data_IF_374363082702
#
_entry.id   IF_374363082702
#
_cell.length_a   1.000
_cell.length_b   1.000
_cell.length_c   1.000
_cell.angle_alpha   90.00
_cell.angle_beta   90.00
_cell.angle_gamma   90.00
#
_symmetry.space_group_name_H-M   'P 1'
#
loop_
_entity.id
_entity.type
_entity.pdbx_description
1 polymer ?
#
# COMPACT_ATOMS: atom_id res chain seq x y z
N UNK A 1 11.97 -24.48 -1.36
CA UNK A 1 11.06 -23.70 -0.25
C UNK A 1 12.06 -23.94 1.07
N UNK A 2 12.65 -22.84 1.32
CA UNK A 2 13.11 -22.12 2.91
C UNK A 2 11.77 -22.80 3.88
N UNK A 3 11.88 -23.27 5.12
CA UNK A 3 11.32 -23.15 6.17
C UNK A 3 10.94 -21.76 6.47
N UNK A 4 9.43 -21.44 6.48
CA UNK A 4 9.12 -20.07 7.08
C UNK A 4 7.92 -20.40 8.33
N UNK A 5 8.42 -19.95 9.47
CA UNK A 5 7.40 -20.08 10.84
C UNK A 5 6.15 -19.40 10.03
N UNK A 6 5.00 -20.30 10.94
CA UNK A 6 3.79 -19.50 10.75
C UNK A 6 3.47 -18.97 12.50
N UNK A 7 3.27 -17.58 11.80
CA UNK A 7 2.34 -16.70 12.83
C UNK A 7 0.82 -16.33 13.07
N UNK A 8 0.16 -17.55 13.88
CA UNK A 8 -1.10 -17.12 13.35
C UNK A 8 -2.19 -16.47 14.53
N UNK A 9 -1.02 -15.81 15.39
CA UNK A 9 -1.70 -14.65 16.36
C UNK A 9 -1.11 -13.43 16.28
N UNK A 10 -0.84 -13.39 14.99
CA UNK A 10 0.38 -11.99 15.05
C UNK A 10 -0.40 -10.64 15.73
N UNK A 11 -0.28 -10.07 16.79
CA UNK A 11 -0.83 -8.96 16.54
C UNK A 11 0.13 -7.98 15.39
N UNK A 12 -1.22 -7.54 14.46
CA UNK A 12 -0.28 -6.18 13.92
C UNK A 12 -0.71 -5.07 13.88
N UNK A 13 -0.93 -4.50 15.18
CA UNK A 13 -0.93 -3.10 15.48
C UNK A 13 0.42 -3.05 16.35
N UNK A 14 0.93 -4.33 16.77
CA UNK A 14 2.44 -4.62 17.57
C UNK A 14 3.66 -4.31 16.35
N UNK A 15 3.04 -4.66 15.14
CA UNK A 15 4.05 -4.57 14.52
C UNK A 15 3.77 -3.14 13.45
N UNK A 16 3.14 -2.75 13.53
CA UNK A 16 2.84 -1.17 12.93
C UNK A 16 4.01 -0.11 13.43
N UNK A 17 4.28 0.91 12.90
CA UNK A 17 5.48 1.54 13.12
C UNK A 17 4.31 2.30 13.77
N UNK A 18 5.32 3.02 14.64
CA UNK A 18 4.86 4.06 15.82
C UNK A 18 3.80 5.07 15.40
N UNK A 19 4.06 5.73 14.53
CA UNK A 19 3.16 7.14 13.96
C UNK A 19 2.40 6.51 12.39
N UNK A 20 2.74 5.93 12.17
CA UNK A 20 1.75 4.96 11.34
C UNK A 20 0.00 4.65 12.33
N UNK A 21 -0.19 3.87 13.25
CA UNK A 21 -1.42 3.72 14.06
C UNK A 21 -1.89 5.40 14.76
N UNK A 22 -0.99 6.54 15.05
CA UNK A 22 -1.23 7.58 15.47
C UNK A 22 -2.26 8.56 14.73
N UNK A 23 -1.13 8.16 13.34
CA UNK A 23 -2.03 9.46 12.29
C UNK A 23 -3.29 8.58 11.66
N UNK A 24 -3.60 7.52 12.02
CA UNK A 24 -5.03 6.70 11.73
C UNK A 24 -5.55 7.16 12.70
N UNK A 25 -5.53 7.06 14.16
CA UNK A 25 -6.60 7.39 14.77
C UNK A 25 -6.80 9.15 15.18
N UNK A 26 -6.16 10.02 14.82
CA UNK A 26 -5.80 11.17 14.35
C UNK A 26 -6.75 11.23 12.98
N UNK A 27 -6.62 10.72 11.82
CA UNK A 27 -7.89 10.91 10.64
C UNK A 27 -9.32 10.79 11.51
N UNK A 28 -9.24 9.36 12.05
CA UNK A 28 -10.89 8.92 12.47
C UNK A 28 -11.03 9.77 13.46
N UNK A 29 -10.39 10.81 14.27
CA UNK A 29 -11.23 12.03 14.95
C UNK A 29 -11.49 13.15 14.18
N UNK A 30 -11.56 13.10 12.94
CA UNK A 30 -11.61 14.23 12.12
C UNK A 30 -13.00 14.54 11.92
N UNK A 31 -13.74 15.26 12.07
CA UNK A 31 -15.05 15.88 11.45
C UNK A 31 -14.99 16.02 9.89
N UNK A 32 -15.24 15.82 9.21
CA UNK A 32 -15.76 16.20 7.61
C UNK A 32 -17.06 17.19 7.51
N UNK A 33 -16.31 18.14 7.06
CA UNK A 33 -17.58 19.15 6.30
C UNK A 33 -18.77 18.62 5.47
N UNK A 34 -20.22 18.75 5.95
CA UNK A 34 -20.92 18.19 4.81
C UNK A 34 -20.90 19.12 3.20
N UNK A 35 -20.69 18.34 2.87
CA UNK A 35 -21.40 18.25 1.29
C UNK A 35 -22.45 17.53 1.12
N UNK A 36 -23.07 18.68 0.55
CA UNK A 36 -24.88 17.98 -0.22
C UNK A 36 -24.48 16.88 -0.88
N UNK A 37 -24.93 15.74 -0.65
CA UNK A 37 -25.25 14.35 -1.70
C UNK A 37 -25.42 15.01 -3.40
N UNK A 38 -26.18 16.01 -3.20
CA UNK A 38 -26.47 16.40 -4.83
C UNK A 38 -25.45 16.72 -5.37
N UNK A 39 -24.66 17.90 -4.64
CA UNK A 39 -23.73 18.53 -5.10
C UNK A 39 -22.65 17.44 -5.43
N UNK A 40 -21.93 16.49 -4.87
CA UNK A 40 -21.25 15.02 -5.36
C UNK A 40 -22.25 14.34 -6.25
N UNK A 41 -23.44 13.71 -6.47
CA UNK A 41 -24.21 13.64 -7.68
C UNK A 41 -24.03 13.94 -8.47
N UNK A 42 -23.98 15.38 -8.93
CA UNK A 42 -24.36 16.17 -10.06
C UNK A 42 -22.22 16.41 -10.45
N UNK A 43 -21.93 16.05 -9.97
CA UNK A 43 -20.23 16.20 -10.24
C UNK A 43 -19.47 15.16 -10.79
N UNK A 44 -20.23 13.77 -10.39
CA UNK A 44 -19.90 12.69 -10.48
C UNK A 44 -20.29 12.57 -12.25
N UNK A 45 -21.68 12.79 -12.41
CA UNK A 45 -22.77 12.69 -13.62
C UNK A 45 -21.79 13.55 -14.74
N UNK A 46 -20.89 14.62 -14.13
CA UNK A 46 -20.46 15.34 -15.05
C UNK A 46 -18.86 14.21 -16.21
N UNK A 47 -18.50 13.05 -15.25
CA UNK A 47 -17.76 12.01 -16.31
C UNK A 47 -18.76 11.04 -16.94
N UNK A 48 -19.47 11.13 -18.01
CA UNK A 48 -19.91 9.72 -17.87
C UNK A 48 -18.36 8.75 -19.57
N UNK A 49 -18.38 7.88 -18.67
CA UNK A 49 -17.96 6.95 -19.57
C UNK A 49 -19.14 5.92 -19.26
N UNK A 50 -20.15 5.86 -19.95
CA UNK A 50 -20.68 5.16 -20.70
C UNK A 50 -21.32 4.05 -19.49
N UNK A 51 -21.95 4.32 -17.97
CA UNK A 51 -22.76 3.76 -17.19
C UNK A 51 -24.03 4.60 -16.95
N UNK A 52 -25.20 3.45 -16.57
CA UNK A 52 -26.19 4.35 -16.29
C UNK A 52 -26.50 4.90 -15.42
N UNK A 53 -26.85 6.38 -15.42
CA UNK A 53 -26.99 7.79 -14.25
C UNK A 53 -27.70 7.46 -13.35
N UNK A 54 -28.52 6.17 -14.04
CA UNK A 54 -29.75 6.02 -12.27
C UNK A 54 -29.48 4.99 -11.12
N UNK A 55 -28.49 4.29 -12.26
CA UNK A 55 -27.45 3.20 -11.13
C UNK A 55 -26.69 3.93 -10.02
N UNK A 56 -26.21 4.75 -10.18
CA UNK A 56 -25.20 6.01 -9.55
C UNK A 56 -26.03 6.77 -8.56
N UNK A 57 -27.09 7.46 -9.04
CA UNK A 57 -28.04 8.07 -8.39
C UNK A 57 -28.39 7.27 -7.27
N UNK A 58 -29.01 5.87 -7.39
CA UNK A 58 -29.57 4.91 -6.70
C UNK A 58 -28.65 4.43 -5.24
N UNK A 59 -27.54 4.21 -5.82
CA UNK A 59 -25.93 4.08 -4.85
C UNK A 59 -25.77 5.47 -3.95
N UNK A 60 -25.96 6.54 -4.65
CA UNK A 60 -26.07 7.51 -3.61
C UNK A 60 -27.41 8.00 -3.10
N UNK A 61 -28.53 8.06 -3.05
CA UNK A 61 -29.35 7.88 -2.80
C UNK A 61 -29.74 7.29 -1.81
N UNK A 62 -29.04 6.15 -1.15
CA UNK A 62 -29.26 5.24 0.16
C UNK A 62 -28.02 5.67 0.99
N UNK A 63 -27.96 6.89 0.83
CA UNK A 63 -27.83 7.97 1.67
C UNK A 63 -27.07 7.71 2.77
N UNK A 64 -25.84 7.83 2.91
CA UNK A 64 -25.15 8.64 4.03
C UNK A 64 -24.69 9.70 4.54
N UNK A 65 -25.21 10.08 5.36
CA UNK A 65 -24.66 11.45 6.52
C UNK A 65 -23.11 11.55 6.87
N UNK A 66 -22.67 12.27 5.75
CA UNK A 66 -21.33 12.07 6.21
C UNK A 66 -20.87 13.01 7.36
N UNK A 67 -20.78 12.63 8.29
CA UNK A 67 -20.93 13.10 9.84
C UNK A 67 -19.63 12.77 10.71
N UNK A 68 -18.67 11.18 9.51
CA UNK A 68 -17.54 11.28 10.35
C UNK A 68 -16.62 10.64 9.31
N UNK A 69 -15.29 10.78 9.82
CA UNK A 69 -14.20 10.71 9.10
C UNK A 69 -14.43 9.19 8.36
N UNK A 70 -15.19 8.01 9.28
CA UNK A 70 -15.07 6.62 8.95
C UNK A 70 -16.41 6.91 7.77
N UNK A 71 -17.20 7.24 7.91
CA UNK A 71 -18.42 7.53 6.62
C UNK A 71 -18.50 7.86 5.80
N UNK A 72 -17.62 8.87 5.69
CA UNK A 72 -16.69 9.65 4.90
C UNK A 72 -16.11 8.29 3.93
N UNK A 73 -14.65 7.78 4.01
CA UNK A 73 -14.58 6.62 3.66
C UNK A 73 -14.98 5.66 2.91
N UNK A 74 -16.05 5.25 3.78
CA UNK A 74 -17.32 4.33 3.05
C UNK A 74 -17.47 4.67 2.05
N UNK A 75 -18.09 5.85 1.97
CA UNK A 75 -18.37 6.94 0.63
C UNK A 75 -17.77 6.73 -0.42
N UNK A 76 -16.11 7.21 0.13
CA UNK A 76 -15.38 7.25 -1.37
C UNK A 76 -14.81 6.32 -2.06
N UNK A 77 -14.98 5.35 -0.88
CA UNK A 77 -14.10 3.89 -1.18
C UNK A 77 -15.31 2.83 -1.58
N UNK A 78 -16.23 3.65 -2.03
CA UNK A 78 -17.11 2.91 -2.71
C UNK A 78 -17.43 1.31 -3.27
N UNK A 79 -18.64 0.76 -2.98
CA UNK A 79 -18.16 -0.34 -3.63
C UNK A 79 -18.56 -0.47 -5.15
N UNK A 80 -18.57 0.89 -5.65
CA UNK A 80 -18.63 0.65 -7.00
C UNK A 80 -17.33 0.85 -7.36
N UNK A 81 -16.17 1.66 -6.95
CA UNK A 81 -14.85 1.83 -7.08
C UNK A 81 -13.99 0.11 -7.36
N UNK A 82 -14.72 -0.50 -5.96
CA UNK A 82 -14.02 -1.69 -5.99
C UNK A 82 -14.38 -2.61 -6.91
N UNK A 83 -15.71 -2.89 -7.50
CA UNK A 83 -16.39 -3.47 -8.32
C UNK A 83 -16.06 -3.17 -9.87
N UNK A 84 -15.64 -1.55 -9.55
CA UNK A 84 -14.87 -1.32 -11.29
C UNK A 84 -13.46 -1.79 -11.02
N UNK A 85 -12.59 -1.99 -10.32
CA UNK A 85 -11.58 -2.72 -9.87
C UNK A 85 -11.59 -4.05 -10.20
N UNK A 86 -12.75 -4.74 -9.65
CA UNK A 86 -13.06 -5.96 -9.57
C UNK A 86 -12.59 -6.34 -11.13
N UNK A 87 -14.22 -5.67 -12.22
CA UNK A 87 -13.86 -6.17 -13.42
C UNK A 87 -12.86 -5.74 -14.15
N UNK A 88 -12.03 -4.74 -13.99
CA UNK A 88 -10.60 -4.31 -14.87
C UNK A 88 -10.07 -5.17 -14.34
N UNK A 89 -9.59 -5.84 -13.16
CA UNK A 89 -8.31 -7.06 -13.17
C UNK A 89 -9.34 -8.28 -13.70
N UNK A 90 -10.45 -8.73 -13.64
CA UNK A 90 -10.60 -10.01 -14.18
C UNK A 90 -10.85 -9.79 -15.55
N UNK A 91 -11.07 -8.52 -16.10
CA UNK A 91 -10.62 -8.63 -17.83
C UNK A 91 -9.88 -8.54 -18.08
N UNK A 92 -8.74 -7.57 -17.56
CA UNK A 92 -7.42 -7.43 -18.12
C UNK A 92 -5.94 -8.19 -17.66
N UNK A 93 -6.51 -9.14 -16.69
CA UNK A 93 -5.49 -9.72 -15.91
C UNK A 93 -5.86 -11.01 -15.78
N UNK A 94 -4.63 -11.83 -15.57
CA UNK A 94 -4.33 -13.48 -15.51
C UNK A 94 -4.71 -13.73 -13.94
N UNK A 95 -5.77 -14.46 -13.12
CA UNK A 95 -6.24 -14.73 -12.17
C UNK A 95 -4.69 -15.71 -11.32
N UNK A 96 -4.77 -15.91 -10.76
CA UNK A 96 -3.43 -16.44 -9.71
C UNK A 96 -4.01 -17.65 -9.13
N UNK A 97 -4.23 -18.48 -10.09
CA UNK A 97 -4.71 -19.74 -9.17
C UNK A 97 -3.87 -21.18 -9.19
N UNK A 98 -4.05 -22.44 -8.52
CA UNK A 98 -3.36 -23.47 -9.31
C UNK A 98 -3.14 -23.94 -10.54
N UNK A 99 -4.04 -23.80 -11.02
CA UNK A 99 -4.03 -24.17 -12.59
C UNK A 99 -3.45 -23.10 -13.49
N UNK A 100 -3.98 -21.60 -13.32
CA UNK A 100 -2.82 -20.97 -13.91
C UNK A 100 -1.51 -20.08 -13.67
N UNK A 101 -1.31 -19.87 -12.57
CA UNK A 101 -0.25 -19.67 -12.20
C UNK A 101 0.26 -19.96 -11.13
N UNK A 102 0.86 -21.72 -10.82
CA UNK A 102 0.75 -22.42 -10.21
C UNK A 102 1.80 -21.79 -8.70
N UNK A 103 3.34 -21.59 -9.06
CA UNK A 103 4.38 -21.36 -8.26
C UNK A 103 3.79 -20.09 -7.82
N UNK A 104 2.98 -19.02 -8.01
CA UNK A 104 2.89 -17.83 -8.00
C UNK A 104 1.80 -17.93 -6.90
N UNK A 105 0.75 -19.04 -7.11
CA UNK A 105 -0.24 -19.25 -6.28
C UNK A 105 0.45 -19.82 -5.33
N UNK A 106 0.97 -20.76 -5.14
CA UNK A 106 1.73 -21.33 -3.52
C UNK A 106 2.37 -20.18 -2.75
N UNK A 107 3.20 -19.43 -3.50
CA UNK A 107 3.88 -18.42 -2.73
C UNK A 107 2.90 -17.04 -2.05
N UNK A 108 1.48 -17.11 -2.69
CA UNK A 108 0.43 -16.19 -2.14
C UNK A 108 0.09 -17.29 -1.08
N UNK A 109 -0.39 -18.84 -0.89
CA UNK A 109 -0.71 -19.13 -0.08
C UNK A 109 -0.07 -19.45 1.55
N UNK A 110 1.29 -19.40 1.22
CA UNK A 110 2.01 -19.55 1.70
C UNK A 110 1.95 -18.26 2.68
N UNK A 111 2.52 -17.18 2.33
CA UNK A 111 1.96 -15.94 2.49
C UNK A 111 1.39 -15.82 3.30
N UNK A 112 -0.21 -16.16 2.78
CA UNK A 112 -1.18 -16.08 4.25
C UNK A 112 -1.28 -16.80 4.83
N UNK A 113 -0.54 -17.88 4.55
CA UNK A 113 -1.06 -19.15 6.07
C UNK A 113 0.35 -18.42 6.58
N UNK A 114 1.65 -17.87 6.66
CA UNK A 114 2.30 -16.78 7.54
C UNK A 114 2.18 -16.08 8.01
N UNK A 115 1.12 -15.35 7.92
CA UNK A 115 0.85 -14.00 8.22
C UNK A 115 -0.70 -14.23 9.13
N UNK A 116 -1.28 -15.42 9.24
CA UNK A 116 -2.66 -16.01 9.46
C UNK A 116 -3.76 -15.23 9.12
N UNK A 117 -3.62 -15.11 8.13
CA UNK A 117 -4.55 -13.77 6.82
C UNK A 117 -5.01 -15.04 5.67
N UNK A 118 -6.60 -14.92 5.57
CA UNK A 118 -7.41 -15.36 4.71
C UNK A 118 -7.04 -15.61 3.54
N UNK A 119 -7.02 -16.20 2.42
CA UNK A 119 -6.86 -16.46 1.54
C UNK A 119 -7.49 -14.77 0.75
N UNK A 120 -6.37 -14.21 -0.21
CA UNK A 120 -6.75 -12.95 -1.26
C UNK A 120 -6.34 -13.16 -2.49
N UNK A 121 -7.66 -13.30 -3.15
CA UNK A 121 -7.92 -12.76 -4.92
C UNK A 121 -6.55 -12.36 -5.25
N UNK A 122 -5.82 -12.97 -6.19
CA UNK A 122 -4.84 -12.22 -6.55
C UNK A 122 -4.37 -12.25 -8.40
N UNK A 123 -4.40 -11.31 -8.98
CA UNK A 123 -4.35 -10.88 -10.65
C UNK A 123 -2.73 -10.72 -11.15
N UNK A 124 -1.94 -11.30 -11.88
CA UNK A 124 -1.06 -11.07 -12.83
C UNK A 124 -1.61 -10.35 -13.73
N UNK A 125 -0.72 -9.29 -14.12
CA UNK A 125 -1.08 -7.65 -15.24
C UNK A 125 0.10 -7.72 -16.09
N UNK A 126 -0.28 -7.24 -17.18
CA UNK A 126 1.36 -6.57 -17.87
C UNK A 126 0.98 -4.66 -18.34
N UNK A 127 -0.13 -4.23 -17.53
CA UNK A 127 0.11 -3.14 -17.77
C UNK A 127 1.14 -1.84 -18.38
N UNK A 128 2.63 -2.44 -17.50
CA UNK A 128 3.92 -2.28 -17.90
C UNK A 128 4.55 -3.23 -17.59
N UNK A 129 6.12 -3.40 -17.93
CA UNK A 129 7.03 -4.29 -17.17
C UNK A 129 7.79 -3.79 -16.14
N UNK A 130 8.00 -4.48 -15.18
CA UNK A 130 8.58 -3.45 -14.19
C UNK A 130 8.35 -4.73 -12.71
N UNK A 131 9.41 -4.26 -11.72
CA UNK A 131 8.75 -5.21 -10.25
C UNK A 131 8.01 -4.20 -10.18
N UNK A 132 6.28 -4.14 -10.22
CA UNK A 132 5.16 -3.38 -9.13
C UNK A 132 4.40 -3.99 -9.14
N UNK A 133 3.83 -3.75 -7.86
CA UNK A 133 2.68 -4.73 -7.67
C UNK A 133 1.75 -3.73 -6.33
N UNK A 134 0.19 -3.92 -6.13
CA UNK A 134 0.08 -3.12 -5.28
C UNK A 134 -1.31 -3.91 -4.72
N UNK A 135 -1.97 -3.69 -3.81
CA UNK A 135 -3.39 -4.06 -3.55
C UNK A 135 -4.34 -3.23 -3.30
N UNK A 136 -6.12 -3.38 -3.42
CA UNK A 136 -6.84 -2.30 -3.35
C UNK A 136 -7.94 -3.18 -2.75
N UNK A 137 -9.04 -2.40 -2.48
CA UNK A 137 -10.58 -3.03 -1.92
C UNK A 137 -10.34 -3.25 -0.46
N UNK A 138 -11.45 -2.26 0.11
CA UNK A 138 -12.00 -2.76 1.77
C UNK A 138 -12.09 -3.57 2.18
N UNK A 139 -13.72 -4.41 1.03
CA UNK A 139 -14.46 -5.05 0.90
C UNK A 139 -13.90 -6.57 0.28
N UNK A 140 -13.56 -6.50 -0.68
CA UNK A 140 -12.90 -6.77 -1.96
C UNK A 140 -11.28 -7.06 -2.01
N UNK A 141 -10.75 -7.40 -1.29
CA UNK A 141 -9.44 -6.98 -0.95
C UNK A 141 -8.90 -7.90 -1.86
N UNK A 142 -8.00 -7.42 -2.73
CA UNK A 142 -7.12 -8.63 -3.68
C UNK A 142 -5.77 -7.71 -4.31
N UNK A 143 -5.05 -8.52 -4.56
CA UNK A 143 -3.38 -8.14 -4.48
C UNK A 143 -2.88 -7.86 -6.37
N UNK A 144 -2.46 -6.77 -6.88
CA UNK A 144 -2.32 -7.57 -8.40
C UNK A 144 -0.47 -7.14 -8.42
N UNK A 145 -0.14 -7.92 -9.20
CA UNK A 145 1.31 -8.07 -9.78
C UNK A 145 1.85 -8.57 -10.91
N UNK A 146 2.59 -7.23 -11.17
CA UNK A 146 2.63 -6.95 -12.39
C UNK A 146 4.14 -8.26 -12.56
N UNK A 147 3.66 -8.51 -14.45
CA UNK A 147 4.34 -9.38 -14.87
C UNK A 147 6.04 -9.64 -14.97
N UNK A 148 6.25 -8.45 -14.80
CA UNK A 148 7.87 -8.17 -14.32
C UNK A 148 8.46 -8.91 -13.10
N UNK A 149 7.32 -8.56 -11.95
CA UNK A 149 7.82 -8.83 -10.81
C UNK A 149 7.61 -10.29 -10.88
N UNK A 150 7.39 -11.49 -11.58
CA UNK A 150 7.78 -12.56 -11.26
C UNK A 150 8.57 -12.82 -11.98
N UNK A 151 8.91 -12.23 -12.99
CA UNK A 151 10.69 -12.19 -13.68
C UNK A 151 11.67 -11.64 -13.14
N UNK A 152 11.39 -11.21 -12.03
CA UNK A 152 12.82 -10.16 -11.20
C UNK A 152 13.14 -10.89 -9.85
N UNK A 153 12.02 -11.37 -9.06
CA UNK A 153 11.94 -12.33 -7.99
C UNK A 153 12.08 -13.33 -8.13
N UNK A 154 12.67 -13.38 -7.06
CA UNK A 154 13.07 -14.89 -6.25
C UNK A 154 11.98 -15.37 -5.85
N UNK A 155 11.51 -16.97 -4.95
CA UNK A 155 10.43 -17.37 -3.98
C UNK A 155 10.46 -16.37 -3.17
N UNK A 156 11.94 -16.02 -2.34
CA UNK A 156 11.94 -15.34 -0.74
C UNK A 156 11.50 -14.05 -1.49
N UNK A 157 11.94 -13.43 -2.64
CA UNK A 157 11.73 -11.98 -2.25
C UNK A 157 10.21 -11.77 -3.13
N UNK A 158 9.83 -12.51 -3.68
CA UNK A 158 8.19 -12.45 -3.93
C UNK A 158 7.26 -12.40 -2.48
N UNK A 159 7.84 -13.54 -1.62
CA UNK A 159 7.40 -13.71 -0.11
C UNK A 159 7.35 -12.23 0.38
N UNK A 160 8.55 -11.87 -0.27
CA UNK A 160 8.59 -10.04 0.74
C UNK A 160 6.97 -9.09 0.08
N UNK A 161 7.14 -9.41 -1.10
CA UNK A 161 6.21 -8.25 -2.00
C UNK A 161 4.95 -8.65 -1.79
N UNK A 162 4.82 -10.15 -1.61
CA UNK A 162 3.44 -10.33 -0.95
C UNK A 162 2.66 -10.29 0.34
N UNK A 163 3.92 -10.38 1.58
CA UNK A 163 3.13 -10.04 2.59
C UNK A 163 3.65 -8.21 2.93
N UNK A 164 4.27 -7.48 1.86
CA UNK A 164 4.27 -5.88 2.12
C UNK A 164 2.96 -5.71 1.50
N UNK A 165 2.07 -5.87 0.86
CA UNK A 165 0.69 -5.93 0.08
C UNK A 165 -0.31 -6.81 1.05
N UNK A 166 -0.24 -7.67 1.80
CA UNK A 166 -0.69 -8.08 2.67
C UNK A 166 -1.07 -7.79 4.40
N UNK A 167 0.55 -6.67 4.24
CA UNK A 167 0.51 -6.23 5.51
C UNK A 167 -0.74 -4.80 5.30
N UNK A 168 -0.87 -4.05 4.08
CA UNK A 168 -1.25 -3.29 3.95
C UNK A 168 -2.84 -3.27 4.01
N UNK A 169 -2.87 -4.49 3.66
CA UNK A 169 -4.68 -5.00 4.07
C UNK A 169 -4.58 -5.54 5.09
N UNK A 170 -3.80 -6.09 6.01
CA UNK A 170 -4.08 -6.18 7.29
C UNK A 170 -4.11 -5.40 8.53
N UNK A 171 -3.12 -4.36 8.22
CA UNK A 171 -3.49 -3.01 8.73
C UNK A 171 -4.37 -1.90 8.87
N UNK A 172 -5.11 -2.12 7.26
CA UNK A 172 -6.23 -1.47 7.27
C UNK A 172 -5.47 -0.21 6.40
N UNK A 173 -4.85 0.05 5.64
CA UNK A 173 -4.31 1.40 4.81
C UNK A 173 -4.92 1.45 3.68
N UNK A 174 -5.78 0.51 2.89
CA UNK A 174 -5.84 0.95 1.67
C UNK A 174 -7.59 1.84 1.72
N UNK A 175 -8.66 1.99 2.50
CA UNK A 175 -9.86 2.95 2.53
C UNK A 175 -8.49 4.72 2.08
N UNK A 176 -7.38 4.23 3.38
CA UNK A 176 -6.76 5.70 3.19
C UNK A 176 -6.39 5.98 2.23
N UNK A 177 -5.86 5.30 1.49
CA UNK A 177 -4.82 5.07 -0.21
C UNK A 177 -5.62 5.49 -0.87
N UNK A 178 -6.79 4.63 -1.09
CA UNK A 178 -8.17 5.12 -2.26
C UNK A 178 -8.10 6.92 -1.57
N UNK A 179 -8.24 7.41 -0.35
CA UNK A 179 -9.12 8.50 -0.52
C UNK A 179 -7.67 9.39 -0.87
N UNK A 180 -6.71 9.13 -0.99
CA UNK A 180 -5.45 10.27 -1.32
C UNK A 180 -5.92 10.13 -3.05
N UNK A 181 -5.86 9.06 -3.28
CA UNK A 181 -6.51 9.05 -4.68
C UNK A 181 -7.63 10.11 -5.12
N UNK A 182 -8.70 9.96 -4.37
CA UNK A 182 -9.60 10.77 -4.79
C UNK A 182 -9.32 12.39 -4.25
N UNK A 183 -8.81 12.32 -3.31
CA UNK A 183 -7.85 13.94 -3.65
C UNK A 183 -7.60 14.76 -4.80
N UNK A 184 -6.79 13.77 -5.72
CA UNK A 184 -6.27 13.94 -7.55
C UNK A 184 -7.25 14.20 -8.12
N UNK A 185 -9.02 13.94 -7.58
CA UNK A 185 -10.09 13.97 -8.56
C UNK A 185 -10.70 15.03 -8.82
N UNK A 186 -10.90 15.83 -9.95
CA UNK A 186 -11.88 17.56 -9.90
C UNK A 186 -12.95 17.01 -9.61
N UNK A 187 -13.34 16.10 -8.61
CA UNK A 187 -14.82 16.36 -8.37
C UNK A 187 -15.70 16.96 -7.26
N UNK A 188 -15.26 17.57 -6.65
CA UNK A 188 -15.61 18.09 -5.77
C UNK A 188 -15.53 19.62 -5.76
N UNK A 189 -16.07 20.47 -5.98
CA UNK A 189 -16.38 21.67 -6.20
C UNK A 189 -16.80 22.58 -4.81
N UNK A 190 -17.12 22.26 -3.85
CA UNK A 190 -17.20 22.71 -2.59
C UNK A 190 -15.91 23.02 -1.56
N UNK A 191 -15.82 24.53 -1.77
CA UNK A 191 -15.13 25.35 -0.77
C UNK A 191 -14.88 25.23 0.35
N UNK A 192 -15.70 24.53 0.99
CA UNK A 192 -15.14 24.10 2.57
C UNK A 192 -14.56 22.67 2.48
N UNK A 193 -14.96 21.85 1.52
CA UNK A 193 -14.81 20.55 1.36
C UNK A 193 -12.98 20.62 0.89
N UNK A 194 -12.99 21.61 -0.04
CA UNK A 194 -11.17 21.82 -1.08
C UNK A 194 -10.31 22.25 0.14
N UNK A 195 -11.16 23.46 1.34
CA UNK A 195 -10.05 23.85 2.34
C UNK A 195 -9.91 22.63 3.39
N UNK A 196 -10.69 21.88 3.44
CA UNK A 196 -10.39 20.86 4.38
C UNK A 196 -9.87 19.93 4.06
N UNK A 197 -9.55 19.27 2.31
CA UNK A 197 -9.36 18.56 1.68
C UNK A 197 -7.54 18.92 1.90
N UNK A 198 -7.33 20.35 1.79
CA UNK A 198 -6.25 21.23 1.42
C UNK A 198 -5.19 20.74 2.90
N UNK A 199 -5.83 20.72 3.99
CA UNK A 199 -5.18 20.74 5.12
C UNK A 199 -4.54 19.38 5.79
N UNK A 200 -5.66 18.12 5.07
CA UNK A 200 -5.43 16.93 5.51
C UNK A 200 -4.66 16.27 4.64
N UNK A 201 -5.06 16.49 3.52
CA UNK A 201 -4.07 15.87 2.73
C UNK A 201 -2.23 16.12 2.90
N UNK A 202 -1.90 16.93 3.22
CA UNK A 202 -0.15 16.98 3.74
C UNK A 202 -0.17 15.55 4.93
N UNK A 203 -0.78 15.93 5.76
CA UNK A 203 -0.62 14.50 6.49
C UNK A 203 -0.75 13.02 6.36
N UNK A 204 -1.40 13.42 5.80
CA UNK A 204 -2.26 12.41 4.67
C UNK A 204 -1.32 11.81 3.91
N UNK A 205 -0.49 12.48 3.14
CA UNK A 205 0.58 11.83 2.30
C UNK A 205 1.71 11.22 3.13
N UNK A 206 2.03 12.27 4.27
CA UNK A 206 3.02 11.73 5.27
C UNK A 206 2.80 10.04 5.40
N UNK A 207 1.60 10.17 5.92
CA UNK A 207 1.55 9.01 6.69
C UNK A 207 1.45 7.70 5.61
N UNK A 208 1.23 7.96 4.19
CA UNK A 208 1.06 6.88 3.11
C UNK A 208 2.57 6.69 3.04
N UNK A 209 3.28 7.12 2.97
CA UNK A 209 4.61 6.83 3.50
C UNK A 209 5.43 6.08 4.78
N UNK A 210 5.08 6.37 5.47
CA UNK A 210 4.69 5.58 6.81
C UNK A 210 3.81 4.26 7.06
N UNK A 211 3.23 4.17 6.41
CA UNK A 211 2.14 2.71 6.43
C UNK A 211 2.83 1.96 5.35
N UNK A 212 4.25 2.32 4.20
CA UNK A 212 4.71 1.71 3.59
C UNK A 212 5.53 1.27 4.69
N UNK A 213 6.41 1.71 5.66
CA UNK A 213 7.32 1.07 6.28
C UNK A 213 6.45 0.20 7.42
N UNK A 214 5.79 0.09 7.94
CA UNK A 214 4.32 -1.12 8.42
C UNK A 214 4.34 -2.12 7.54
N UNK A 215 4.26 -2.00 6.07
CA UNK A 215 3.81 -2.90 5.34
C UNK A 215 5.15 -3.85 4.98
N UNK A 216 6.46 -3.24 5.59
CA UNK A 216 8.05 -3.87 4.79
C UNK A 216 8.55 -4.41 6.12
N UNK A 217 7.76 -4.37 7.11
CA UNK A 217 8.09 -5.11 8.42
C UNK A 217 7.11 -6.02 8.02
N UNK A 218 5.93 -6.58 7.81
CA UNK A 218 5.15 -7.37 7.68
C UNK A 218 5.68 -8.31 6.42
N UNK A 219 5.97 -7.78 5.53
CA UNK A 219 7.20 -8.35 3.95
C UNK A 219 7.79 -8.92 4.84
N UNK A 220 8.81 -8.48 5.52
CA UNK A 220 9.72 -9.32 6.10
C UNK A 220 9.53 -10.48 7.25
N UNK A 221 8.55 -10.35 8.23
CA UNK A 221 7.98 -11.17 8.93
C UNK A 221 7.25 -12.34 8.07
N UNK A 222 7.00 -12.16 6.66
CA UNK A 222 6.59 -12.93 5.61
C UNK A 222 7.74 -13.56 5.03
N UNK A 223 8.90 -13.15 4.62
CA UNK A 223 9.84 -14.02 4.15
C UNK A 223 10.92 -14.37 4.86
N UNK A 224 10.84 -13.70 6.05
CA UNK A 224 11.85 -14.32 7.09
C UNK A 224 12.85 -14.22 6.71
N UNK A 225 13.56 -13.59 5.34
CA UNK A 225 15.03 -13.23 4.95
C UNK A 225 15.20 -11.74 4.71
N UNK A 226 16.00 -11.39 5.58
CA UNK A 226 16.53 -9.58 5.85
C UNK A 226 17.27 -9.24 4.40
N UNK A 227 17.95 -10.88 4.17
CA UNK A 227 18.45 -9.99 2.61
C UNK A 227 17.65 -9.87 1.19
N UNK A 228 16.88 -11.24 1.55
CA UNK A 228 15.96 -11.14 0.41
C UNK A 228 14.89 -9.87 0.34
N UNK A 229 14.98 -9.47 1.79
CA UNK A 229 13.65 -8.18 2.03
C UNK A 229 14.42 -6.95 0.87
N UNK A 230 15.99 -6.86 1.11
CA UNK A 230 16.48 -5.70 0.86
C UNK A 230 16.97 -5.96 -0.74
N UNK A 231 17.75 -6.90 -0.85
CA UNK A 231 17.56 -7.34 -2.20
C UNK A 231 16.04 -6.96 -3.42
N UNK A 232 14.87 -7.30 -2.61
CA UNK A 232 13.56 -7.19 -3.85
C UNK A 232 13.55 -5.42 -3.62
N UNK A 233 13.70 -4.12 -2.99
CA UNK A 233 14.49 -2.91 -2.24
C UNK A 233 15.73 -2.57 -3.78
N UNK A 234 16.48 -3.18 -3.28
CA UNK A 234 17.52 -2.36 -4.66
C UNK A 234 17.13 -3.13 -6.33
N UNK A 235 16.92 -4.33 -6.17
CA UNK A 235 15.86 -4.83 -7.28
C UNK A 235 14.68 -3.25 -7.62
N UNK A 236 13.87 -3.05 -7.13
CA UNK A 236 12.84 -2.09 -7.08
C UNK A 236 13.46 -0.46 -7.39
N UNK A 237 14.97 -0.30 -6.98
CA UNK A 237 15.46 1.05 -7.03
C UNK A 237 15.55 1.02 -8.09
N UNK A 238 15.95 -0.12 -9.78
CA UNK A 238 16.08 -0.29 -10.74
C UNK A 238 17.76 -0.30 -10.99
N UNK A 239 18.11 -1.40 -10.19
CA UNK A 239 19.08 -2.38 -10.49
C UNK A 239 18.90 -3.18 -11.70
N UNK A 240 19.86 -3.04 -12.71
CA UNK A 240 19.61 -3.52 -13.90
C UNK A 240 19.94 -5.42 -13.66
N UNK A 241 19.31 -5.96 -14.31
CA UNK A 241 19.37 -7.65 -14.05
C UNK A 241 20.44 -8.15 -14.49
N UNK A 242 21.12 -7.61 -15.43
CA UNK A 242 22.84 -8.03 -15.37
C UNK A 242 23.60 -7.91 -14.43
N UNK A 243 22.47 -7.10 -13.11
CA UNK A 243 23.82 -6.85 -12.01
C UNK A 243 23.35 -7.54 -11.09
N UNK A 244 22.45 -8.63 -11.07
CA UNK A 244 21.76 -9.49 -9.83
C UNK A 244 22.57 -9.98 -9.09
N UNK A 245 23.39 -10.79 -9.99
CA UNK A 245 24.27 -11.90 -9.13
C UNK A 245 25.30 -11.09 -8.16
N UNK A 246 25.60 -9.50 -8.44
CA UNK A 246 26.27 -8.80 -7.27
C UNK A 246 25.81 -7.67 -6.63
N UNK A 247 24.99 -8.16 -6.13
CA UNK A 247 24.24 -7.08 -5.18
C UNK A 247 24.32 -6.87 -3.86
N UNK A 248 24.61 -5.37 -3.38
CA UNK A 248 25.64 -5.21 -2.53
C UNK A 248 24.92 -4.57 -1.57
N UNK A 249 24.35 -5.26 -0.71
CA UNK A 249 23.16 -5.05 0.24
C UNK A 249 23.80 -3.85 1.36
N UNK A 250 25.18 -4.13 1.43
CA UNK A 250 25.82 -3.20 2.62
C UNK A 250 25.90 -1.84 2.04
N UNK A 251 26.57 -1.63 0.90
CA UNK A 251 26.32 -0.46 -0.21
C UNK A 251 25.10 0.58 -0.02
N UNK A 252 23.81 -0.44 -0.41
CA UNK A 252 23.41 0.47 -0.09
C UNK A 252 22.27 1.02 1.26
N UNK A 253 22.62 0.37 2.00
CA UNK A 253 22.39 0.29 3.59
C UNK A 253 23.36 1.67 3.86
N UNK A 254 24.44 1.75 3.36
CA UNK A 254 25.72 2.59 4.09
C UNK A 254 24.66 3.92 3.31
N UNK A 255 24.16 4.22 2.00
CA UNK A 255 23.63 5.14 1.18
C UNK A 255 22.02 5.61 1.90
N UNK A 256 21.79 4.68 2.60
CA UNK A 256 20.67 4.98 3.40
C UNK A 256 21.29 5.83 4.72
N UNK A 257 21.78 5.53 5.55
CA UNK A 257 22.49 6.67 6.44
C UNK A 257 23.19 7.29 6.06
N UNK A 258 24.15 7.79 4.82
CA UNK A 258 24.53 8.99 4.47
C UNK A 258 23.20 9.86 3.87
N UNK A 259 22.17 9.01 3.26
CA UNK A 259 21.17 10.24 3.33
C UNK A 259 20.42 11.14 4.13
N UNK A 260 20.79 10.13 5.33
CA UNK A 260 19.81 10.89 6.63
C UNK A 260 20.81 12.34 7.30
N UNK A 261 22.14 11.47 7.37
CA UNK A 261 23.36 13.04 7.49
C UNK A 261 23.29 13.92 6.61
N UNK A 262 24.04 13.34 5.23
CA UNK A 262 23.87 14.72 4.08
C UNK A 262 23.17 15.58 4.08
N UNK A 263 21.70 15.71 3.74
CA UNK A 263 20.73 16.65 3.79
C UNK A 263 20.34 17.24 5.31
N UNK A 264 21.28 18.08 6.19
CA UNK A 264 20.93 18.49 7.30
C UNK A 264 21.12 19.83 7.53
N UNK A 265 21.26 20.60 5.82
CA UNK A 265 21.63 21.99 5.72
C UNK A 265 20.01 22.19 6.19
N UNK A 266 19.69 23.92 6.20
CA UNK A 266 18.36 24.13 6.44
C UNK A 266 17.29 24.37 4.53
N UNK A 267 18.55 24.47 4.02
CA UNK A 267 17.79 24.21 2.30
C UNK A 267 18.21 23.09 2.17
N UNK A 268 18.40 22.26 2.56
CA UNK A 268 18.59 20.53 2.10
C UNK A 268 16.83 20.25 2.79
N UNK A 269 16.70 20.48 3.99
CA UNK A 269 15.94 20.13 4.53
C UNK A 269 14.32 20.72 3.78
N UNK A 270 14.07 21.39 2.92
CA UNK A 270 13.17 22.09 2.73
C UNK A 270 13.32 21.15 0.97
N UNK A 271 14.66 21.22 0.97
CA UNK A 271 14.24 20.36 -0.78
C UNK A 271 14.05 18.99 -0.64
N UNK A 272 14.37 18.44 0.32
CA UNK A 272 14.06 17.08 0.80
C UNK A 272 12.67 16.88 1.35
N UNK A 273 12.45 17.75 2.05
CA UNK A 273 10.52 18.01 2.48
C UNK A 273 9.54 18.48 1.10
N UNK A 274 10.15 19.20 -0.05
CA UNK A 274 9.59 19.21 -1.38
C UNK A 274 9.46 18.26 -2.27
N UNK A 275 10.77 17.68 -2.15
CA UNK A 275 10.83 16.47 -2.88
C UNK A 275 10.05 15.17 -2.08
N UNK A 276 9.94 14.89 -1.20
CA UNK A 276 8.95 14.19 -0.45
C UNK A 276 7.66 14.38 -0.83
N UNK A 277 7.21 15.98 -0.60
CA UNK A 277 5.86 16.35 -1.07
C UNK A 277 5.56 16.04 -2.77
N UNK A 278 6.62 15.56 -3.71
CA UNK A 278 6.43 15.34 -4.97
C UNK A 278 6.44 13.81 -5.07
N UNK A 279 7.36 13.20 -4.07
CA UNK A 279 7.00 11.48 -4.31
C UNK A 279 6.08 10.85 -3.82
N UNK A 280 4.87 9.79 -4.48
CA UNK A 280 3.64 9.53 -4.25
C UNK A 280 4.33 8.35 -3.34
N UNK A 281 5.37 7.40 -3.29
CA UNK A 281 5.94 6.60 -2.66
C UNK A 281 7.27 7.17 -2.31
N UNK A 282 7.36 6.59 -0.37
CA UNK A 282 8.41 6.69 -0.18
C UNK A 282 10.08 5.82 -0.65
N UNK A 283 11.23 6.63 -0.45
CA UNK A 283 12.08 6.42 -1.13
C UNK A 283 12.79 4.94 -0.70
N UNK A 284 12.73 4.20 -1.76
CA UNK A 284 13.39 2.51 -1.40
C UNK A 284 14.55 2.54 -0.60
N UNK A 285 15.39 3.39 -0.69
CA UNK A 285 16.95 3.83 -0.06
C UNK A 285 16.14 4.03 1.80
N UNK A 286 15.45 4.72 1.77
CA UNK A 286 15.01 5.23 3.53
C UNK A 286 14.04 4.27 3.84
N UNK A 287 13.36 3.27 2.82
CA UNK A 287 12.31 2.10 3.49
C UNK A 287 13.51 1.15 3.90
N UNK A 288 14.55 0.83 3.05
CA UNK A 288 15.65 -0.07 3.22
C UNK A 288 16.47 0.24 4.77
N UNK A 289 17.00 1.49 5.06
CA UNK A 289 17.17 1.80 5.98
C UNK A 289 16.22 1.39 7.55
N UNK A 290 14.93 2.10 7.27
CA UNK A 290 13.57 1.93 8.33
C UNK A 290 13.60 0.37 9.13
N UNK A 291 13.52 -0.75 7.58
CA UNK A 291 13.40 -2.01 7.81
C UNK A 291 14.70 -2.47 8.71
N UNK A 292 16.05 -2.21 8.25
CA UNK A 292 16.99 -2.64 8.83
C UNK A 292 17.13 -1.94 10.17
N UNK A 293 16.65 -0.88 10.84
CA UNK A 293 17.16 -0.37 11.51
C UNK A 293 16.01 -1.27 12.95
N UNK A 294 14.88 -1.92 12.55
CA UNK A 294 13.69 -2.05 13.01
C UNK A 294 14.14 -3.77 13.42
N UNK A 295 15.19 -4.08 11.95
CA UNK A 295 15.44 -5.95 12.07
C UNK A 295 16.49 -5.78 13.43
N UNK A 296 17.81 -4.79 13.47
CA UNK A 296 18.66 -4.14 14.44
C UNK A 296 18.59 -4.46 15.70
N UNK A 297 16.92 -3.30 16.02
CA UNK A 297 16.66 -3.04 17.23
C UNK A 297 16.37 -4.47 18.38
N UNK A 298 16.15 -5.36 17.43
CA UNK A 298 15.70 -7.34 17.81
C UNK A 298 14.22 -7.22 17.78
N UNK A 299 13.43 -6.45 17.80
CA UNK A 299 12.07 -6.40 17.74
C UNK A 299 11.10 -7.34 16.91
N UNK A 300 11.75 -7.78 15.76
CA UNK A 300 11.87 -8.56 14.75
C UNK A 300 11.93 -9.92 15.64
N UNK A 301 13.08 -10.04 16.27
CA UNK A 301 12.83 -11.66 16.96
C UNK A 301 12.74 -11.76 17.81
N UNK A 302 11.78 -10.90 18.68
CA UNK A 302 10.94 -10.96 19.80
C UNK A 302 9.62 -11.52 19.14
N UNK A 303 8.95 -10.62 17.70
CA UNK A 303 7.71 -11.15 17.22
C UNK A 303 7.82 -12.55 16.38
N UNK A 304 9.21 -12.99 16.00
CA UNK A 304 9.30 -14.12 15.41
C UNK A 304 9.22 -15.53 16.98
N UNK A 305 9.83 -14.84 17.70
CA UNK A 305 10.19 -15.89 19.09
C UNK A 305 9.32 -16.25 19.30
N UNK A 306 7.77 -15.53 19.64
CA UNK A 306 6.81 -15.58 20.35
C UNK A 306 6.00 -16.04 19.90
N UNK A 307 5.51 -16.62 18.69
CA UNK A 307 4.54 -17.17 17.86
C UNK A 307 5.21 -18.53 18.10
#
# INVERSE_FOLDING_TARGET
MAYRKILPHLDYASVMYPDDKKTIDWLNSLKVPYVSKWDFAKQMALHPRDHDLKEWYEIFKAGVDYYTFQDFLRATTSKYREAYNEVENQGEGINITKESLPQMYRELERSCEVLGIKDIPAYSTDWFYGPYHFSNGETHRRIVIMSGSADLFTESEMAFVLGHELGHIACGHKPYHMLLETFYMPFVNDAAFKAWATIIKLPLLEWYRISDFTADRMGLLCCQDIKSALSTMIKKAGLPKKCYDSIDIESFIDQSRHFDVELTGTMDKVVKMLSIRSAEFPWLVVRAGKLMDWYESGEYNEIINKQ
#
